data_IF_501594382715
#
_entry.id   IF_501594382715
#
_cell.length_a   1.000
_cell.length_b   1.000
_cell.length_c   1.000
_cell.angle_alpha   90.00
_cell.angle_beta   90.00
_cell.angle_gamma   90.00
#
_symmetry.space_group_name_H-M   'P 1'
#
loop_
_entity.id
_entity.type
_entity.pdbx_description
1 polymer ?
#
# COMPACT_ATOMS: atom_id res chain seq x y z
N UNK A 1 17.53 10.95 -14.11
CA UNK A 1 18.31 9.73 -13.76
C UNK A 1 17.72 8.27 -14.64
N UNK A 2 18.17 7.69 -15.37
CA UNK A 2 17.54 6.27 -15.98
C UNK A 2 17.71 5.75 -14.56
N UNK A 3 16.46 4.94 -14.54
CA UNK A 3 16.24 3.69 -13.48
C UNK A 3 16.71 2.60 -14.95
N UNK A 4 17.69 2.17 -13.84
CA UNK A 4 18.11 0.65 -14.68
C UNK A 4 17.18 -0.37 -14.25
N UNK A 5 16.72 -0.80 -15.03
CA UNK A 5 15.57 -2.25 -14.99
C UNK A 5 16.36 -3.25 -15.46
N UNK A 6 17.19 -4.11 -14.51
CA UNK A 6 17.44 -5.65 -15.39
C UNK A 6 16.26 -6.06 -14.94
N UNK A 7 15.21 -6.63 -15.78
CA UNK A 7 14.47 -7.60 -15.91
C UNK A 7 14.78 -9.16 -16.22
N UNK A 8 15.38 -9.86 -15.54
CA UNK A 8 15.27 -11.18 -15.51
C UNK A 8 14.03 -11.77 -16.05
N UNK A 9 13.28 -11.71 -16.76
CA UNK A 9 11.92 -12.36 -17.58
C UNK A 9 12.03 -13.56 -17.17
N UNK A 10 11.72 -14.51 -15.86
CA UNK A 10 10.85 -16.10 -16.04
C UNK A 10 9.32 -16.00 -17.01
N UNK A 11 9.17 -17.01 -18.18
CA UNK A 11 8.35 -16.64 -18.79
C UNK A 11 7.13 -17.42 -18.41
N UNK A 12 6.47 -17.40 -17.35
CA UNK A 12 4.80 -17.62 -17.26
C UNK A 12 3.65 -16.80 -18.18
N UNK A 13 3.20 -17.28 -18.04
CA UNK A 13 2.33 -16.77 -19.60
C UNK A 13 1.15 -16.32 -19.24
N UNK A 14 0.87 -15.36 -18.31
CA UNK A 14 0.45 -13.81 -17.58
C UNK A 14 1.29 -13.01 -17.30
N UNK A 15 0.37 -11.58 -18.09
CA UNK A 15 1.28 -10.52 -17.72
C UNK A 15 1.42 -9.73 -16.34
N UNK A 16 2.17 -8.60 -16.56
CA UNK A 16 2.82 -8.24 -15.21
C UNK A 16 1.78 -8.25 -14.42
N UNK A 17 1.76 -8.03 -13.20
CA UNK A 17 0.72 -7.69 -12.09
C UNK A 17 0.67 -6.47 -11.80
N UNK A 18 1.61 -5.53 -12.35
CA UNK A 18 1.55 -4.30 -12.01
C UNK A 18 2.58 -3.62 -13.12
N UNK A 19 2.03 -3.25 -14.02
CA UNK A 19 2.27 -2.51 -15.26
C UNK A 19 2.07 -0.76 -15.50
N UNK A 20 2.75 0.19 -15.40
CA UNK A 20 3.31 1.71 -15.30
C UNK A 20 3.58 2.18 -16.75
N UNK A 21 2.76 3.28 -17.26
CA UNK A 21 3.25 3.09 -18.79
C UNK A 21 2.99 4.95 -18.59
N UNK A 22 4.31 5.77 -19.01
CA UNK A 22 4.37 7.00 -19.10
C UNK A 22 3.77 7.58 -18.31
N UNK A 23 4.09 7.64 -16.57
CA UNK A 23 3.28 7.89 -15.49
C UNK A 23 4.31 8.99 -14.87
N UNK A 24 3.33 10.13 -15.42
CA UNK A 24 3.87 11.60 -14.66
C UNK A 24 3.10 11.86 -13.25
N UNK A 25 4.09 12.82 -12.49
CA UNK A 25 2.88 13.26 -11.37
C UNK A 25 3.59 14.61 -10.92
N UNK A 26 3.14 15.72 -11.13
CA UNK A 26 3.81 17.33 -10.90
C UNK A 26 2.50 17.74 -9.71
N UNK A 27 2.74 18.20 -8.79
CA UNK A 27 2.49 19.01 -7.53
C UNK A 27 2.75 20.76 -7.96
N UNK A 28 1.74 21.37 -7.59
CA UNK A 28 1.55 23.13 -8.14
C UNK A 28 2.05 23.60 -6.36
N UNK A 29 3.29 24.34 -6.32
CA UNK A 29 3.92 24.44 -5.25
C UNK A 29 4.05 26.05 -5.08
N UNK A 30 3.26 27.17 -4.69
CA UNK A 30 2.77 28.33 -5.11
C UNK A 30 2.92 28.89 -6.44
N UNK A 31 3.76 29.18 -6.85
CA UNK A 31 3.69 29.66 -8.45
C UNK A 31 4.64 28.83 -9.30
N UNK A 32 5.17 27.76 -8.74
CA UNK A 32 6.13 26.70 -9.36
C UNK A 32 5.46 25.13 -9.27
N UNK A 33 5.99 24.54 -10.46
CA UNK A 33 5.31 23.13 -10.49
C UNK A 33 6.85 21.99 -10.20
N UNK A 34 6.67 21.30 -9.22
CA UNK A 34 7.49 20.44 -8.87
C UNK A 34 6.87 19.08 -9.44
N UNK A 35 7.86 18.75 -10.53
CA UNK A 35 7.81 17.38 -11.22
C UNK A 35 8.62 16.08 -10.11
N UNK A 36 7.65 15.26 -9.75
CA UNK A 36 7.71 14.73 -8.81
C UNK A 36 8.58 12.95 -9.74
N UNK A 37 7.37 12.48 -10.39
CA UNK A 37 7.71 12.16 -11.47
C UNK A 37 7.84 12.37 -12.72
N UNK A 38 8.24 11.57 -13.58
CA UNK A 38 8.86 12.17 -14.93
C UNK A 38 8.67 10.40 -16.03
N UNK A 39 7.13 10.80 -16.78
CA UNK A 39 7.17 9.37 -17.71
C UNK A 39 7.78 7.92 -17.03
N UNK A 40 7.93 7.86 -15.86
CA UNK A 40 8.03 6.38 -15.54
C UNK A 40 7.49 5.31 -15.68
N UNK A 41 7.78 3.91 -16.67
CA UNK A 41 7.60 3.02 -16.60
C UNK A 41 8.14 1.38 -16.31
N UNK A 42 7.49 0.38 -15.79
CA UNK A 42 7.28 0.00 -14.91
C UNK A 42 6.90 -1.46 -15.32
N UNK A 43 7.12 -2.64 -15.25
CA UNK A 43 6.60 -3.95 -15.21
C UNK A 43 7.03 -4.54 -14.38
N UNK A 44 6.35 -4.97 -13.46
CA UNK A 44 6.70 -5.85 -12.39
C UNK A 44 5.65 -7.18 -12.55
N UNK A 45 6.31 -8.24 -12.79
CA UNK A 45 5.59 -10.26 -12.72
C UNK A 45 5.09 -10.04 -12.03
N UNK A 46 3.95 -10.91 -11.55
CA UNK A 46 3.08 -11.75 -10.73
C UNK A 46 4.23 -12.51 -9.78
N UNK A 47 4.28 -12.60 -8.71
CA UNK A 47 5.10 -13.62 -7.62
C UNK A 47 6.45 -12.52 -7.23
N UNK A 48 6.80 -11.70 -7.59
CA UNK A 48 8.07 -10.85 -7.48
C UNK A 48 8.54 -9.74 -6.19
N UNK A 49 9.42 -9.68 -5.83
CA UNK A 49 9.74 -8.70 -4.45
C UNK A 49 10.49 -7.77 -5.62
N UNK A 50 10.22 -6.61 -5.42
CA UNK A 50 10.48 -5.24 -6.56
C UNK A 50 10.90 -4.31 -5.40
N UNK A 51 12.05 -3.88 -5.12
CA UNK A 51 12.79 -3.14 -4.38
C UNK A 51 12.81 -1.41 -5.19
N UNK A 52 12.17 -0.34 -4.75
CA UNK A 52 12.34 0.51 -4.84
C UNK A 52 13.33 1.69 -4.46
N UNK A 53 14.78 1.85 -5.00
CA UNK A 53 15.88 2.52 -4.02
C UNK A 53 16.35 3.79 -4.65
N UNK A 54 16.73 4.71 -3.86
CA UNK A 54 17.16 5.79 -4.43
C UNK A 54 17.73 6.91 -3.55
N UNK A 55 17.95 8.24 -3.79
CA UNK A 55 17.87 9.55 -2.57
C UNK A 55 16.48 9.77 -1.93
N UNK A 56 16.83 10.94 -0.83
CA UNK A 56 15.39 11.37 -0.08
C UNK A 56 15.02 12.26 -1.35
N UNK A 57 14.03 12.81 -1.66
CA UNK A 57 13.35 13.43 -2.65
C UNK A 57 13.18 12.50 -4.11
N UNK A 58 14.02 11.55 -4.07
CA UNK A 58 14.14 10.52 -5.65
C UNK A 58 12.35 10.48 -6.00
N UNK A 59 11.43 10.66 -5.71
CA UNK A 59 10.18 10.22 -5.80
C UNK A 59 9.57 8.95 -5.68
N UNK A 60 10.23 8.47 -4.19
CA UNK A 60 9.88 6.74 -4.28
C UNK A 60 8.69 6.77 -3.17
N UNK A 61 8.15 7.43 -2.39
CA UNK A 61 6.86 7.52 -2.13
C UNK A 61 6.35 8.13 -2.81
N UNK A 62 6.08 8.73 -3.99
CA UNK A 62 5.13 9.46 -4.61
C UNK A 62 4.99 8.19 -5.40
N UNK A 63 5.99 7.99 -5.91
CA UNK A 63 5.69 6.05 -6.81
C UNK A 63 4.71 5.24 -6.18
N UNK A 64 5.17 4.64 -4.90
CA UNK A 64 4.07 4.03 -3.99
C UNK A 64 2.87 4.41 -3.92
N UNK A 65 2.78 5.48 -3.83
CA UNK A 65 1.14 6.19 -3.96
C UNK A 65 0.51 5.98 -4.97
N UNK A 66 1.23 6.06 -6.15
CA UNK A 66 0.72 6.12 -7.35
C UNK A 66 0.25 4.89 -7.50
N UNK A 67 1.09 4.64 -7.47
CA UNK A 67 0.63 2.20 -7.10
C UNK A 67 -0.22 2.08 -6.44
N UNK A 68 -0.52 2.48 -5.00
CA UNK A 68 -1.37 2.26 -4.01
C UNK A 68 -2.62 2.95 -4.72
N UNK A 69 -2.89 3.64 -5.62
CA UNK A 69 -3.86 4.37 -5.85
C UNK A 69 -4.37 5.42 -4.78
N UNK A 70 -3.62 5.62 -4.17
CA UNK A 70 -3.79 7.05 -3.35
C UNK A 70 -3.98 8.68 -3.55
N UNK A 71 -3.51 8.34 -4.95
CA UNK A 71 -3.60 9.59 -5.69
C UNK A 71 -3.65 9.49 -7.20
N UNK A 72 -3.96 10.38 -7.76
CA UNK A 72 -4.20 10.16 -9.18
C UNK A 72 -3.04 10.53 -10.08
N UNK A 73 -2.37 10.03 -11.06
CA UNK A 73 -1.24 10.48 -11.97
C UNK A 73 -1.74 12.10 -12.64
N UNK A 74 -0.68 13.06 -12.75
CA UNK A 74 -0.64 14.09 -13.82
C UNK A 74 -0.92 13.51 -15.15
N UNK A 75 0.17 12.50 -15.57
CA UNK A 75 -0.50 11.91 -17.30
C UNK A 75 0.12 10.28 -16.72
N UNK A 76 0.18 9.88 -17.69
CA UNK A 76 0.11 8.10 -18.10
C UNK A 76 -0.78 7.49 -17.22
N UNK A 77 -0.60 6.53 -16.71
CA UNK A 77 -1.12 5.08 -16.00
C UNK A 77 -0.09 4.27 -15.11
N UNK A 78 -1.26 3.58 -14.33
CA UNK A 78 -0.84 2.68 -13.54
C UNK A 78 -1.99 1.59 -14.02
N UNK A 79 -1.42 0.31 -13.96
CA UNK A 79 -2.58 -1.03 -13.98
C UNK A 79 -2.33 -2.10 -13.33
N UNK A 80 -2.79 -2.46 -12.11
CA UNK A 80 -2.95 -3.40 -11.63
C UNK A 80 -3.87 -4.82 -11.17
N UNK A 81 -3.20 -6.02 -11.85
CA UNK A 81 -4.26 -7.27 -12.03
C UNK A 81 -4.88 -7.02 -13.32
N UNK A 82 -4.51 -6.33 -14.25
CA UNK A 82 -5.11 -5.47 -16.01
C UNK A 82 -5.96 -4.49 -15.54
N UNK A 83 -6.60 -3.99 -14.56
CA UNK A 83 -7.35 -2.99 -14.07
C UNK A 83 -6.64 -1.63 -14.21
N UNK A 84 -6.95 -0.74 -15.14
CA UNK A 84 -6.35 0.57 -14.94
C UNK A 84 -7.02 1.13 -13.74
N UNK A 85 -6.32 1.43 -12.45
CA UNK A 85 -6.90 1.78 -11.32
C UNK A 85 -6.92 3.83 -11.76
N UNK A 86 -6.00 4.55 -12.56
CA UNK A 86 -6.53 5.91 -12.65
C UNK A 86 -7.89 5.84 -13.58
N UNK A 87 -8.29 5.08 -14.07
CA UNK A 87 -10.08 5.32 -13.89
C UNK A 87 -10.94 5.01 -13.50
N UNK A 88 -10.63 4.41 -12.55
CA UNK A 88 -11.61 4.04 -10.43
C UNK A 88 -12.04 5.30 -10.14
N UNK A 89 -13.49 5.36 -10.10
CA UNK A 89 -14.04 6.67 -8.80
C UNK A 89 -13.56 6.31 -7.53
N UNK A 90 -13.66 7.07 -6.58
CA UNK A 90 -13.30 6.41 -5.26
C UNK A 90 -13.67 5.39 -4.76
N UNK A 91 -14.86 5.41 -5.01
CA UNK A 91 -15.44 4.04 -4.02
C UNK A 91 -14.64 2.90 -4.87
N UNK A 92 -14.86 2.78 -6.20
CA UNK A 92 -14.27 1.67 -6.78
C UNK A 92 -13.03 1.40 -6.35
N UNK A 93 -12.02 2.40 -6.10
CA UNK A 93 -10.84 2.59 -6.01
C UNK A 93 -10.56 1.79 -4.19
N UNK A 94 -11.30 2.88 -3.42
CA UNK A 94 -11.75 1.98 -2.25
C UNK A 94 -11.85 0.25 -2.39
N UNK A 95 -12.50 0.04 -2.96
CA UNK A 95 -12.97 -1.52 -2.52
C UNK A 95 -11.97 -2.32 -3.35
N UNK A 96 -11.23 -2.01 -4.97
CA UNK A 96 -10.23 -2.15 -5.00
C UNK A 96 -8.74 -2.61 -4.20
N UNK A 97 -8.57 -1.63 -3.62
CA UNK A 97 -7.36 -1.26 -2.24
C UNK A 97 -7.84 -2.42 -1.32
N UNK A 98 -8.86 -2.50 -1.23
CA UNK A 98 -9.18 -3.30 0.34
C UNK A 98 -9.80 -5.00 -0.37
N UNK A 99 -9.78 -5.31 -1.70
CA UNK A 99 -9.49 -6.53 -2.67
C UNK A 99 -8.19 -6.97 -3.07
N UNK A 100 -7.36 -6.16 -3.29
CA UNK A 100 -5.89 -6.85 -3.85
C UNK A 100 -4.68 -6.11 -3.43
N UNK A 101 -4.74 -4.72 -2.69
CA UNK A 101 -3.92 -4.50 -2.05
C UNK A 101 -3.67 -4.55 -0.15
N UNK A 102 -2.41 -4.79 -0.22
CA UNK A 102 -1.96 -4.80 1.49
C UNK A 102 -1.05 -3.48 1.75
N UNK A 103 -1.16 -2.95 2.59
CA UNK A 103 0.12 -1.79 2.85
C UNK A 103 0.95 -2.33 4.44
N UNK A 104 2.09 -1.96 4.61
CA UNK A 104 2.66 -1.90 5.43
C UNK A 104 3.39 -0.41 5.56
N UNK A 105 2.77 0.21 6.55
CA UNK A 105 3.65 1.51 6.70
C UNK A 105 4.73 2.05 8.00
N UNK A 106 5.75 2.40 7.64
CA UNK A 106 6.94 3.21 8.37
C UNK A 106 5.95 3.48 9.78
N UNK A 107 4.91 4.50 9.67
CA UNK A 107 4.16 4.62 11.03
C UNK A 107 3.45 4.05 11.60
N UNK A 108 3.67 2.64 11.61
CA UNK A 108 2.70 1.78 12.16
C UNK A 108 1.11 2.01 11.75
N UNK A 109 0.70 3.63 11.74
CA UNK A 109 -0.66 4.10 11.43
C UNK A 109 -1.96 3.24 12.38
N UNK A 110 -1.13 3.38 13.30
CA UNK A 110 -2.32 2.83 14.74
C UNK A 110 -3.10 3.97 15.08
N UNK A 111 -4.63 3.47 14.97
CA UNK A 111 -5.38 4.62 16.14
C UNK A 111 -5.43 4.67 17.44
N UNK A 112 -4.60 5.81 17.83
CA UNK A 112 -4.16 5.77 19.41
C UNK A 112 -4.85 5.60 20.58
N UNK A 113 -6.40 5.45 20.59
CA UNK A 113 -7.72 5.22 21.11
C UNK A 113 -8.20 3.56 21.02
N UNK A 114 -7.87 3.13 19.98
CA UNK A 114 -7.58 1.57 20.17
C UNK A 114 -6.66 1.06 20.54
N UNK A 115 -7.43 -0.30 21.16
CA UNK A 115 -6.26 -1.14 21.51
C UNK A 115 -6.40 -2.55 20.28
N UNK A 116 -5.08 -3.46 20.68
CA UNK A 116 -4.77 -4.22 19.72
C UNK A 116 -5.61 -5.09 18.63
N UNK A 117 -6.45 -5.32 19.47
CA UNK A 117 -7.59 -6.09 18.65
C UNK A 117 -8.72 -5.30 17.39
N UNK A 118 -8.71 -4.21 18.48
CA UNK A 118 -9.86 -3.01 17.70
C UNK A 118 -9.07 -2.68 16.18
N UNK A 119 -7.64 -2.01 16.65
CA UNK A 119 -7.15 -1.77 15.44
C UNK A 119 -6.90 -3.03 14.05
N UNK A 120 -6.64 -4.37 14.30
CA UNK A 120 -6.29 -5.67 13.73
C UNK A 120 -8.03 -6.00 13.04
N UNK A 121 -9.09 -5.30 13.70
CA UNK A 121 -10.50 -5.41 13.73
C UNK A 121 -10.94 -4.89 12.56
N UNK A 122 -10.16 -3.44 12.67
CA UNK A 122 -10.68 -2.35 11.90
C UNK A 122 -11.43 -2.28 9.99
N UNK A 123 -10.22 -3.47 9.83
CA UNK A 123 -10.29 -3.49 8.11
C UNK A 123 -11.69 -4.27 7.91
N UNK A 124 -11.76 -5.44 8.71
CA UNK A 124 -12.99 -6.28 9.03
C UNK A 124 -14.03 -5.73 9.52
N UNK A 125 -14.50 -4.68 9.71
CA UNK A 125 -15.59 -3.65 10.33
C UNK A 125 -15.90 -2.93 9.20
N UNK A 126 -15.04 -2.07 8.48
CA UNK A 126 -15.47 -1.92 6.68
C UNK A 126 -15.64 -2.15 6.03
N UNK A 127 -15.61 -4.22 6.28
CA UNK A 127 -16.01 -5.12 5.25
C UNK A 127 -17.27 -5.61 5.63
N UNK A 128 -17.75 -5.08 7.25
CA UNK A 128 -19.26 -5.50 7.14
C UNK A 128 -19.20 -7.05 8.06
N UNK A 129 -18.09 -6.73 8.56
CA UNK A 129 -17.96 -8.36 8.79
C UNK A 129 -18.53 -7.99 11.02
N UNK A 130 -19.90 -9.02 11.61
CA UNK A 130 -20.15 -8.63 12.26
C UNK A 130 -19.13 -8.98 13.75
N UNK A 131 -19.09 -8.13 14.75
CA UNK A 131 -18.11 -7.72 16.01
C UNK A 131 -17.23 -8.96 16.20
N UNK A 132 -18.64 -9.81 16.80
CA UNK A 132 -18.46 -11.19 17.19
C UNK A 132 -16.93 -11.88 16.22
N UNK A 133 -17.00 -12.40 15.11
CA UNK A 133 -16.43 -12.88 14.46
C UNK A 133 -15.10 -11.82 13.61
N UNK A 134 -15.20 -10.58 13.55
CA UNK A 134 -14.02 -9.93 13.43
C UNK A 134 -12.97 -9.69 14.74
N UNK A 135 -13.22 -10.12 15.73
CA UNK A 135 -12.50 -9.98 16.82
C UNK A 135 -11.88 -10.86 17.18
N UNK A 136 -12.71 -12.46 16.81
CA UNK A 136 -12.17 -13.44 17.23
C UNK A 136 -11.06 -14.00 15.97
N UNK A 137 -11.00 -13.11 14.90
CA UNK A 137 -10.10 -13.28 13.48
C UNK A 137 -8.89 -12.33 14.52
N UNK A 138 -9.14 -11.21 14.91
CA UNK A 138 -8.13 -10.35 15.06
C UNK A 138 -7.16 -11.06 16.53
N UNK A 139 -7.90 -11.52 17.63
CA UNK A 139 -6.98 -12.32 18.38
C UNK A 139 -6.27 -13.72 18.06
N UNK A 140 -6.57 -14.07 17.21
CA UNK A 140 -6.25 -15.10 16.18
C UNK A 140 -4.45 -14.66 15.16
N UNK A 141 -4.90 -13.46 14.87
CA UNK A 141 -4.06 -12.96 14.12
C UNK A 141 -2.55 -12.55 14.94
N UNK A 142 -3.41 -11.26 16.03
CA UNK A 142 -2.34 -11.13 17.01
C UNK A 142 -1.30 -12.47 17.84
N UNK A 143 -2.08 -13.69 18.26
CA UNK A 143 -1.25 -14.93 18.54
C UNK A 143 -0.62 -15.07 17.86
N UNK A 144 -0.59 -15.05 16.52
CA UNK A 144 0.31 -15.64 15.21
C UNK A 144 1.51 -14.71 15.34
N UNK A 145 1.42 -13.45 15.68
CA UNK A 145 2.41 -12.75 15.36
C UNK A 145 2.63 -12.24 17.04
N UNK A 146 2.43 -13.27 18.04
CA UNK A 146 2.95 -13.30 19.08
C UNK A 146 2.94 -12.21 19.93
N UNK A 147 1.38 -11.88 19.51
CA UNK A 147 1.06 -10.64 20.67
C UNK A 147 0.05 -11.06 21.46
N UNK A 148 -0.53 -12.22 21.85
CA UNK A 148 -1.51 -12.85 22.62
C UNK A 148 -1.28 -12.13 24.16
N UNK A 149 -0.80 -12.29 24.54
CA UNK A 149 -0.92 -11.44 26.16
C UNK A 149 -0.71 -10.01 26.14
N UNK A 150 -0.67 -9.51 24.56
CA UNK A 150 -0.55 -7.82 24.81
C UNK A 150 -2.13 -6.90 24.05
N UNK A 151 -2.57 -8.13 23.75
CA UNK A 151 -4.75 -7.44 22.86
C UNK A 151 -5.04 -6.52 23.22
N UNK A 152 -5.28 -6.17 24.46
CA UNK A 152 -6.00 -5.10 25.17
C UNK A 152 -4.91 -3.92 25.27
N UNK A 153 -3.86 -3.90 24.93
CA UNK A 153 -3.18 -3.08 25.12
C UNK A 153 -3.29 -2.10 24.00
N UNK A 154 -2.66 -0.72 24.30
CA UNK A 154 -2.91 0.57 23.23
C UNK A 154 -1.55 1.07 22.63
N UNK A 155 -1.59 1.24 21.84
CA UNK A 155 -0.25 1.62 21.23
C UNK A 155 0.63 2.23 22.35
N UNK A 156 0.38 3.29 22.71
CA UNK A 156 1.13 4.15 23.94
C UNK A 156 1.85 2.95 24.68
N UNK A 157 1.39 1.71 25.15
CA UNK A 157 1.67 1.00 25.60
C UNK A 157 2.13 -0.58 25.91
N UNK A 158 2.52 -0.19 24.13
CA UNK A 158 3.34 -0.82 23.64
C UNK A 158 4.60 -0.50 22.89
N UNK A 159 5.91 -1.40 22.52
CA UNK A 159 6.95 -0.59 21.88
C UNK A 159 6.65 -0.93 20.36
N UNK A 160 7.76 -0.20 20.33
CA UNK A 160 7.59 0.31 18.29
C UNK A 160 7.75 -1.37 17.99
N UNK A 161 8.68 -2.62 17.88
CA UNK A 161 8.22 -3.46 17.23
C UNK A 161 7.04 -4.46 17.80
N UNK A 162 6.39 -4.18 18.91
CA UNK A 162 4.72 -4.62 19.15
C UNK A 162 3.84 -3.63 18.00
N UNK A 163 4.12 -2.19 17.94
CA UNK A 163 3.30 -2.03 17.23
C UNK A 163 3.37 -2.08 15.80
N UNK A 164 3.83 -2.83 15.41
CA UNK A 164 4.63 -3.17 14.16
C UNK A 164 4.50 -4.19 13.41
N UNK A 165 3.76 -5.40 14.92
CA UNK A 165 3.15 -6.74 14.46
C UNK A 165 1.66 -6.10 14.76
N UNK A 166 1.00 -5.29 14.96
CA UNK A 166 -0.70 -4.98 15.19
C UNK A 166 -0.90 -4.29 13.70
#
# INVERSE_FOLDING_TARGET
MPVGSTSNAGKTGRGPIIEVKNLCKEYPVLDETVVALERVNLAIPQGQICCIYGESGSGKSTLLNQLAGMEKPTKGGVRIAGVPIGRLDERQLAEFRQKHLGFVFQSYNLLPNLNAIENVAMPLMFRGVPKRKREMIARAMLKRVGLGKRMNHYPAQMSGGQQQRV
#
